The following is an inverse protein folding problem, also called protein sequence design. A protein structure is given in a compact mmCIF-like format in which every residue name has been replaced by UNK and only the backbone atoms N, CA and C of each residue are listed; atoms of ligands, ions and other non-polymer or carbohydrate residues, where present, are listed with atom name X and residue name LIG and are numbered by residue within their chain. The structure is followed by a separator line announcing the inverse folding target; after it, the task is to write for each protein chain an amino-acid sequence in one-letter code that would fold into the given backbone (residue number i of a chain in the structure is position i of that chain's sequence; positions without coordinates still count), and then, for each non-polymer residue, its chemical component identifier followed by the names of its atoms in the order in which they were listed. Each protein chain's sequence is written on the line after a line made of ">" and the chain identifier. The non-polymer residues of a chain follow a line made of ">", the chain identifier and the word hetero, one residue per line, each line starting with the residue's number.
data_IF_457170788538
#
_entry.id   IF_457170788538
#
_cell.length_a   1.000
_cell.length_b   1.000
_cell.length_c   1.000
_cell.angle_alpha   90.00
_cell.angle_beta   90.00
_cell.angle_gamma   90.00
#
_symmetry.space_group_name_H-M   'P 1'
#
loop_
_entity.id
_entity.type
_entity.pdbx_description
1 polymer ?
#
# COMPACT_ATOMS: atom_id res chain seq x y z
N UNK A 1 -14.39 12.15 -18.36
CA UNK A 1 -14.26 10.67 -17.66
C UNK A 1 -15.42 10.00 -17.68
N UNK A 2 -15.76 8.75 -17.70
CA UNK A 2 -16.93 7.76 -17.61
C UNK A 2 -16.21 7.24 -16.21
N UNK A 3 -17.16 6.81 -15.21
CA UNK A 3 -17.43 6.52 -13.84
C UNK A 3 -16.38 5.08 -14.01
N UNK A 4 -16.81 4.52 -14.61
CA UNK A 4 -15.25 3.44 -15.23
C UNK A 4 -14.50 3.67 -15.35
N UNK A 5 -14.03 4.57 -16.28
CA UNK A 5 -12.79 4.91 -16.51
C UNK A 5 -12.04 5.86 -15.28
N UNK A 6 -12.94 6.16 -14.89
CA UNK A 6 -12.14 6.93 -13.36
C UNK A 6 -12.13 5.80 -12.19
N UNK A 7 -12.66 4.57 -11.95
CA UNK A 7 -12.16 3.20 -11.74
C UNK A 7 -10.87 2.81 -12.10
N UNK A 8 -10.74 2.71 -12.99
CA UNK A 8 -9.40 2.31 -13.63
C UNK A 8 -7.91 3.27 -13.44
N UNK A 9 -8.75 4.35 -13.43
CA UNK A 9 -7.62 5.26 -13.21
C UNK A 9 -7.39 5.09 -11.74
N UNK A 10 -8.24 4.93 -10.65
CA UNK A 10 -7.88 4.63 -9.42
C UNK A 10 -7.12 4.18 -9.11
N UNK A 11 -7.08 2.59 -10.04
CA UNK A 11 -6.33 1.48 -9.78
C UNK A 11 -4.78 1.63 -9.78
N UNK A 12 -4.48 2.57 -11.38
CA UNK A 12 -3.41 2.26 -11.88
C UNK A 12 -2.59 3.38 -11.30
N UNK A 13 -1.08 2.92 -10.74
CA UNK A 13 -0.13 3.93 -9.80
C UNK A 13 0.49 4.85 -10.78
N UNK A 14 0.57 4.68 -12.25
CA UNK A 14 1.50 5.54 -12.90
C UNK A 14 0.65 6.42 -13.83
N UNK A 15 -0.81 6.92 -13.46
CA UNK A 15 -1.24 7.91 -14.36
C UNK A 15 -0.95 9.07 -13.86
N UNK A 16 -1.59 10.36 -14.64
CA UNK A 16 -1.50 11.84 -14.35
C UNK A 16 -2.76 12.18 -13.40
N UNK A 17 -2.37 11.82 -12.29
CA UNK A 17 -3.19 12.19 -11.24
C UNK A 17 -2.31 12.07 -9.92
N UNK A 18 -2.64 13.23 -9.55
CA UNK A 18 -2.46 12.92 -7.71
C UNK A 18 -3.28 12.13 -6.92
N UNK A 19 -2.87 11.34 -6.40
CA UNK A 19 -3.79 10.25 -5.77
C UNK A 19 -3.70 10.22 -4.26
N UNK A 20 -4.82 10.57 -3.60
CA UNK A 20 -4.50 10.59 -2.28
C UNK A 20 -5.29 9.60 -1.68
N UNK A 21 -5.03 8.08 -1.33
CA UNK A 21 -5.25 6.86 -0.55
C UNK A 21 -4.86 7.43 1.40
N UNK A 22 -6.22 7.33 1.63
CA UNK A 22 -6.49 7.21 2.83
C UNK A 22 -7.37 6.10 3.31
N UNK A 23 -6.82 4.76 4.21
CA UNK A 23 -7.18 3.85 4.37
C UNK A 23 -6.93 3.70 5.82
N UNK A 24 -8.60 2.97 6.30
CA UNK A 24 -7.85 2.36 7.60
C UNK A 24 -8.11 0.85 7.61
N UNK A 25 -7.51 0.58 8.50
CA UNK A 25 -7.20 -1.24 8.48
C UNK A 25 -7.56 -2.02 9.92
N UNK A 26 -9.04 -2.63 10.11
CA UNK A 26 -8.77 -2.84 11.49
C UNK A 26 -8.57 -4.63 11.81
N UNK A 27 -7.66 -4.54 11.89
CA UNK A 27 -7.17 -6.16 12.64
C UNK A 27 -8.18 -6.88 14.01
N UNK A 28 -8.67 -7.98 13.68
CA UNK A 28 -9.10 -8.58 14.56
C UNK A 28 -8.47 -9.84 15.14
N UNK A 29 -8.99 -10.05 16.29
CA UNK A 29 -8.78 -11.25 16.98
C UNK A 29 -6.64 -11.57 17.20
N UNK A 30 -6.39 -10.17 17.82
CA UNK A 30 -4.74 -10.20 18.30
C UNK A 30 -4.71 -10.54 19.04
N UNK A 31 -3.63 -12.04 19.43
CA UNK A 31 -2.99 -12.46 20.35
C UNK A 31 -4.60 -12.89 20.49
N UNK A 32 -3.71 -13.74 22.39
CA UNK A 32 -4.68 -14.93 22.90
C UNK A 32 -5.77 -13.92 23.70
N UNK A 33 -5.72 -13.06 23.55
CA UNK A 33 -6.93 -11.90 24.67
C UNK A 33 -8.11 -11.72 23.37
N UNK A 34 -7.64 -11.92 21.55
CA UNK A 34 -8.87 -11.46 20.79
C UNK A 34 -8.62 -9.84 20.74
N UNK A 35 -8.08 -8.95 21.00
CA UNK A 35 -7.97 -7.70 21.05
C UNK A 35 -7.74 -7.19 19.69
N UNK A 36 -8.24 -5.74 19.67
CA UNK A 36 -8.78 -5.27 18.02
C UNK A 36 -7.45 -4.21 18.09
N UNK A 37 -6.95 -3.83 16.87
CA UNK A 37 -5.97 -2.85 16.60
C UNK A 37 -6.72 -2.01 15.39
N UNK A 38 -6.00 -1.25 15.03
CA UNK A 38 -6.49 -0.23 14.01
C UNK A 38 -5.17 0.64 13.42
N UNK A 39 -4.85 0.79 11.79
CA UNK A 39 -3.93 1.60 11.48
C UNK A 39 -4.70 2.57 10.20
N UNK A 40 -4.37 3.48 10.58
CA UNK A 40 -4.89 4.46 9.39
C UNK A 40 -3.54 5.04 8.67
N UNK A 41 -3.36 4.25 7.14
CA UNK A 41 -2.41 4.28 6.09
C UNK A 41 -2.60 5.70 5.41
N UNK A 42 -2.08 6.82 5.05
CA UNK A 42 -2.23 7.71 3.97
C UNK A 42 -0.87 8.01 3.00
N UNK A 43 -1.30 7.38 1.79
CA UNK A 43 0.06 7.38 0.86
C UNK A 43 -0.45 7.81 -0.13
N UNK A 44 0.16 9.17 -0.58
CA UNK A 44 -0.17 10.18 -1.57
C UNK A 44 0.74 9.28 -3.00
N UNK A 45 0.47 9.18 -4.38
CA UNK A 45 1.26 9.10 -5.24
C UNK A 45 1.91 10.44 -5.66
N UNK A 46 2.22 11.16 -6.21
CA UNK A 46 2.85 12.18 -6.28
C UNK A 46 3.41 12.02 -7.79
N UNK A 47 2.88 12.63 -8.78
CA UNK A 47 3.79 12.14 -10.67
C UNK A 47 4.31 13.64 -10.92
N UNK A 48 5.62 13.62 -11.18
CA UNK A 48 6.61 14.61 -11.63
C UNK A 48 6.84 14.36 -13.17
N UNK A 49 6.76 15.25 -13.95
CA UNK A 49 7.23 14.93 -14.89
C UNK A 49 8.51 15.41 -15.21
N UNK A 50 9.70 14.59 -15.47
CA UNK A 50 11.07 14.95 -15.72
C UNK A 50 11.01 15.45 -17.32
N UNK A 51 10.96 14.70 -18.06
CA UNK A 51 10.99 14.93 -19.56
C UNK A 51 10.32 14.47 -20.81
N UNK A 52 10.29 14.18 -21.99
CA UNK A 52 9.14 13.84 -22.96
C UNK A 52 9.06 12.20 -22.59
N UNK A 53 10.02 11.37 -22.11
CA UNK A 53 10.21 9.87 -22.49
C UNK A 53 10.04 9.62 -20.74
N UNK A 54 10.39 10.24 -19.88
CA UNK A 54 10.20 9.78 -18.54
C UNK A 54 9.31 10.76 -17.37
N UNK A 55 8.67 10.12 -16.32
CA UNK A 55 8.09 10.37 -15.38
C UNK A 55 8.84 9.89 -14.18
N UNK A 56 8.77 10.44 -12.69
CA UNK A 56 9.43 10.49 -11.71
C UNK A 56 7.89 10.18 -10.69
N UNK A 57 7.57 9.48 -10.32
CA UNK A 57 6.59 9.03 -9.16
C UNK A 57 6.50 8.97 -7.74
N UNK A 58 6.83 9.70 -6.78
CA UNK A 58 7.33 9.65 -5.69
C UNK A 58 6.13 9.05 -4.78
N UNK A 59 5.81 7.84 -4.03
CA UNK A 59 4.72 7.06 -3.07
C UNK A 59 5.62 7.10 -1.28
N UNK A 60 5.32 8.41 -0.52
CA UNK A 60 5.41 8.45 1.25
C UNK A 60 4.26 7.37 1.34
N UNK A 61 4.38 6.88 2.25
CA UNK A 61 3.53 6.08 3.47
C UNK A 61 3.88 6.37 4.59
N UNK A 62 2.15 7.17 5.12
CA UNK A 62 2.56 7.39 6.50
C UNK A 62 1.58 6.81 7.19
N UNK A 63 1.63 5.85 8.00
CA UNK A 63 0.75 5.32 9.13
C UNK A 63 0.67 5.38 10.26
N UNK A 64 -0.14 5.71 11.03
CA UNK A 64 -1.17 6.06 12.12
C UNK A 64 -1.33 4.77 12.94
N UNK A 65 -1.21 4.13 13.71
CA UNK A 65 -1.66 2.89 14.09
C UNK A 65 -1.74 2.43 15.79
N UNK A 66 -2.63 1.89 16.22
CA UNK A 66 -2.93 1.41 17.45
C UNK A 66 -2.97 -0.03 17.39
N UNK A 67 -1.85 -0.03 18.48
CA UNK A 67 -1.27 -1.60 18.78
C UNK A 67 -1.75 -1.75 20.06
N UNK A 68 -2.85 -3.06 20.25
CA UNK A 68 -3.36 -3.33 21.52
C UNK A 68 -2.00 -4.38 22.28
N UNK A 69 -1.06 -4.73 21.82
CA UNK A 69 -0.40 -5.57 21.98
C UNK A 69 1.28 -5.59 21.81
N UNK A 70 2.63 -5.68 22.78
CA UNK A 70 2.47 -6.49 23.84
C UNK A 70 1.60 -5.11 24.87
N UNK A 71 1.92 -4.08 24.89
CA UNK A 71 0.83 -2.70 25.61
C UNK A 71 0.49 -2.28 24.43
N UNK A 72 -0.65 -1.39 24.84
CA UNK A 72 -1.34 -0.59 24.52
C UNK A 72 -0.60 0.70 23.47
N UNK A 73 -0.19 0.59 22.71
CA UNK A 73 0.26 1.82 22.07
C UNK A 73 -0.47 2.79 21.02
N UNK A 74 -0.04 3.73 20.66
CA UNK A 74 -0.62 4.87 19.44
C UNK A 74 0.18 5.33 19.03
N UNK A 75 0.95 5.62 17.86
CA UNK A 75 1.12 6.78 17.48
C UNK A 75 1.38 6.63 15.52
N UNK A 76 2.64 7.23 15.21
CA UNK A 76 3.05 7.14 14.19
C UNK A 76 4.39 6.02 13.48
N UNK A 77 3.76 5.18 12.83
CA UNK A 77 4.65 4.45 12.17
C UNK A 77 6.17 4.47 11.92
N UNK A 78 6.78 4.23 11.02
CA UNK A 78 8.45 4.40 10.57
C UNK A 78 7.47 4.76 8.82
N UNK A 79 8.05 5.96 8.67
CA UNK A 79 8.01 6.68 7.27
C UNK A 79 8.69 5.72 6.41
N UNK A 80 7.68 5.86 5.04
CA UNK A 80 8.64 5.00 3.93
C UNK A 80 8.14 6.03 2.59
N UNK A 81 8.96 6.09 2.05
CA UNK A 81 8.66 6.31 0.60
C UNK A 81 9.59 5.72 -0.71
N UNK A 82 8.71 5.25 -1.70
CA UNK A 82 9.18 4.61 -3.03
C UNK A 82 9.36 5.56 -3.93
N UNK A 83 10.00 5.60 -4.94
CA UNK A 83 10.06 6.26 -5.58
C UNK A 83 10.24 5.35 -7.52
N UNK A 84 9.43 5.99 -8.38
CA UNK A 84 9.53 5.30 -9.74
C UNK A 84 9.68 5.58 -10.77
N UNK A 85 10.97 5.57 -11.35
CA UNK A 85 11.03 5.87 -12.39
C UNK A 85 9.79 5.37 -13.73
N UNK A 86 9.41 5.67 -14.44
CA UNK A 86 8.58 5.65 -15.02
C UNK A 86 8.63 5.87 -16.52
N UNK A 87 8.52 5.33 -17.96
CA UNK A 87 8.52 5.99 -19.40
C UNK A 87 6.99 6.46 -19.49
N UNK A 88 7.16 8.18 -19.60
CA UNK A 88 5.99 8.91 -19.72
C UNK A 88 4.77 8.39 -20.86
N UNK A 89 5.04 7.10 -21.35
CA UNK A 89 4.28 7.20 -22.51
C UNK A 89 3.55 5.67 -22.10
N UNK A 90 2.34 6.32 -22.19
CA UNK A 90 0.48 5.20 -21.82
C UNK A 90 0.62 4.10 -22.92
N UNK A 91 0.93 3.06 -22.70
CA UNK A 91 0.17 1.67 -23.20
C UNK A 91 -0.07 0.47 -22.19
N UNK A 92 -0.60 0.18 -22.63
CA UNK A 92 -1.45 -1.11 -22.02
C UNK A 92 -0.90 -1.53 -20.57
N UNK A 93 0.70 -1.76 -21.08
CA UNK A 93 1.16 -2.08 -20.04
C UNK A 93 2.56 -1.25 -19.29
N UNK A 94 2.50 -0.44 -18.37
CA UNK A 94 3.13 0.66 -18.00
C UNK A 94 4.14 -0.14 -16.65
N UNK A 95 5.07 0.49 -16.49
CA UNK A 95 6.15 -0.34 -15.55
C UNK A 95 6.92 0.91 -14.61
N UNK A 96 7.75 1.05 -13.39
CA UNK A 96 8.06 1.84 -12.57
C UNK A 96 9.01 0.97 -12.36
N UNK A 97 10.63 1.59 -11.53
CA UNK A 97 11.46 0.84 -11.07
C UNK A 97 12.45 1.88 -10.07
N UNK A 98 12.46 1.91 -9.02
CA UNK A 98 13.50 2.83 -7.87
C UNK A 98 13.84 2.37 -7.14
N UNK A 99 14.34 2.93 -5.77
CA UNK A 99 14.42 2.61 -4.74
C UNK A 99 13.39 3.30 -3.95
N UNK A 100 13.31 2.34 -2.68
CA UNK A 100 12.37 2.62 -1.57
C UNK A 100 13.25 2.76 -0.06
N UNK A 101 13.21 3.84 0.49
CA UNK A 101 13.38 4.31 2.24
C UNK A 101 12.33 4.37 3.20
N UNK A 102 12.94 3.67 4.03
CA UNK A 102 12.42 3.57 4.84
C UNK A 102 13.14 4.58 6.10
N UNK A 103 12.55 5.48 6.82
CA UNK A 103 13.15 6.57 7.83
C UNK A 103 12.70 5.67 10.01
N UNK A 104 13.71 5.55 10.43
CA UNK A 104 13.34 5.36 12.03
C UNK A 104 12.71 6.72 12.90
N UNK A 105 11.78 6.70 12.47
CA UNK A 105 10.29 8.10 12.42
C UNK A 105 9.36 7.52 13.54
N UNK A 106 9.16 6.53 13.72
CA UNK A 106 7.87 5.87 14.49
C UNK A 106 7.84 6.57 16.08
N UNK A 107 6.82 6.94 16.35
CA UNK A 107 6.80 7.67 18.02
C UNK A 107 6.81 7.00 19.02
N UNK A 108 6.97 5.09 18.71
CA UNK A 108 7.85 4.94 20.03
C UNK A 108 8.45 3.15 19.26
N UNK A 109 9.30 2.71 19.94
CA UNK A 109 10.07 1.55 19.52
C UNK A 109 8.78 0.24 19.76
N UNK A 110 7.69 0.29 19.89
CA UNK A 110 6.82 -0.60 19.78
C UNK A 110 5.86 -0.76 18.17
N UNK A 111 6.03 0.65 17.84
CA UNK A 111 5.40 0.98 16.39
C UNK A 111 6.36 0.71 15.25
N UNK A 112 8.03 0.84 15.45
CA UNK A 112 8.89 1.37 14.70
C UNK A 112 10.16 0.55 14.39
N UNK A 113 11.08 -0.18 13.49
CA UNK A 113 12.03 -0.65 13.44
C UNK A 113 13.29 -0.02 14.57
N UNK A 114 13.07 1.43 14.41
CA UNK A 114 14.82 2.26 15.34
C UNK A 114 15.35 2.19 13.71
N UNK A 115 15.26 1.46 12.69
CA UNK A 115 16.18 1.52 11.58
C UNK A 115 16.27 1.99 10.56
N UNK A 116 17.04 2.81 9.59
CA UNK A 116 16.95 3.02 8.25
C UNK A 116 16.91 2.16 7.56
N UNK A 117 16.32 1.78 6.76
CA UNK A 117 16.16 1.01 5.73
C UNK A 117 16.40 1.07 4.57
N UNK A 118 16.44 0.98 2.98
CA UNK A 118 16.91 0.91 2.07
C UNK A 118 16.64 -0.60 0.84
N UNK A 119 16.40 -0.23 -0.22
CA UNK A 119 15.93 -1.58 -1.29
C UNK A 119 15.71 -0.69 -2.58
N UNK A 120 15.51 -1.61 -3.86
CA UNK A 120 14.82 -1.43 -4.73
C UNK A 120 13.19 -1.72 -4.25
N UNK A 121 12.43 -1.13 -5.14
CA UNK A 121 11.11 -0.92 -5.55
C UNK A 121 10.75 -1.34 -6.90
N UNK A 122 9.84 -1.93 -7.63
CA UNK A 122 9.74 -2.18 -8.90
C UNK A 122 7.81 -2.36 -9.24
N UNK A 123 7.24 -1.71 -9.93
CA UNK A 123 5.64 -2.25 -10.32
C UNK A 123 5.37 -2.36 -11.91
N UNK A 124 4.53 -3.01 -11.90
CA UNK A 124 4.38 -3.40 -13.46
C UNK A 124 2.94 -3.39 -13.78
N UNK A 125 2.11 -2.80 -14.63
CA UNK A 125 0.73 -2.11 -14.66
C UNK A 125 0.58 -2.83 -15.90
N UNK A 126 -0.86 -3.54 -16.05
CA UNK A 126 -1.41 -3.77 -17.04
C UNK A 126 -2.85 -3.27 -16.97
N UNK A 127 -3.60 -2.30 -18.45
CA UNK A 127 -4.50 -1.53 -18.11
C UNK A 127 -5.19 -2.08 -19.55
N UNK A 128 -6.52 -2.71 -19.84
CA UNK A 128 -6.80 -3.07 -20.70
C UNK A 128 -8.34 -3.68 -20.68
N UNK A 129 -9.85 -2.96 -21.28
CA UNK A 129 -11.01 -3.23 -20.93
C UNK A 129 -11.22 -2.57 -19.62
N UNK A 130 -12.04 -3.88 -19.62
CA UNK A 130 -12.46 -3.70 -17.80
C UNK A 130 -11.23 -3.99 -17.03
N UNK A 131 -10.27 -4.73 -17.20
CA UNK A 131 -9.43 -4.95 -15.83
C UNK A 131 -8.47 -3.73 -15.97
N UNK A 132 -8.26 -3.51 -14.64
CA UNK A 132 -6.90 -2.93 -13.88
C UNK A 132 -6.22 -3.87 -13.46
N UNK A 133 -4.80 -4.20 -13.43
CA UNK A 133 -4.28 -5.04 -12.78
C UNK A 133 -2.34 -4.06 -12.60
N UNK A 134 -1.68 -4.31 -11.60
CA UNK A 134 -0.64 -4.49 -11.27
C UNK A 134 0.16 -5.44 -10.04
N UNK A 135 1.17 -5.37 -10.39
CA UNK A 135 2.07 -5.86 -9.15
C UNK A 135 3.26 -4.84 -8.81
N UNK A 136 2.99 -4.79 -7.33
CA UNK A 136 4.35 -3.73 -7.04
C UNK A 136 4.75 -4.85 -6.15
N UNK A 137 6.48 -4.92 -5.68
CA UNK A 137 7.60 -5.47 -5.21
C UNK A 137 8.47 -4.53 -4.58
N UNK A 138 8.92 -4.59 -3.41
CA UNK A 138 9.97 -4.02 -2.61
C UNK A 138 10.76 -4.96 -2.18
N UNK A 139 12.13 -5.00 -1.88
CA UNK A 139 12.52 -5.13 -0.85
C UNK A 139 13.76 -4.31 0.48
N UNK A 140 13.33 -4.30 1.60
CA UNK A 140 14.23 -3.45 2.57
C UNK A 140 14.86 -4.21 3.36
N UNK A 141 16.21 -3.43 3.44
CA UNK A 141 17.41 -4.15 4.07
C UNK A 141 18.04 -2.51 5.11
N UNK A 142 17.95 -3.31 5.90
CA UNK A 142 18.78 -2.06 6.94
C UNK A 142 20.05 -1.94 7.23
N UNK A 143 20.41 -0.54 7.09
CA UNK A 143 21.78 -0.63 6.91
C UNK A 143 22.40 0.73 8.02
N UNK A 144 21.64 1.60 8.32
CA UNK A 144 21.84 2.05 9.65
C UNK A 144 21.12 2.19 10.83
N UNK A 145 21.16 3.05 11.66
CA UNK A 145 20.05 3.38 13.31
C UNK A 145 20.62 2.50 14.07
N UNK A 146 18.95 2.40 15.43
CA UNK A 146 19.84 1.79 16.34
C UNK A 146 20.17 0.12 16.32
N UNK A 147 21.75 -0.06 16.87
CA UNK A 147 22.05 -1.39 16.93
C UNK A 147 21.72 -2.38 17.67
N UNK A 148 20.87 -1.82 18.79
CA UNK A 148 20.29 -2.91 19.87
C UNK A 148 18.90 -3.24 19.61
N UNK A 149 18.31 -2.88 18.14
CA UNK A 149 17.11 -3.34 17.39
C UNK A 149 17.72 -4.32 16.58
N UNK A 150 16.46 -5.51 15.97
CA UNK A 150 16.56 -6.22 15.35
C UNK A 150 17.12 -5.72 13.55
N UNK A 151 17.81 -6.40 13.00
CA UNK A 151 17.72 -6.05 11.70
C UNK A 151 16.50 -6.41 10.82
N UNK A 152 16.52 -5.46 9.76
CA UNK A 152 15.25 -4.98 8.69
C UNK A 152 15.23 -6.57 7.56
N UNK A 153 15.14 -7.29 6.96
CA UNK A 153 15.61 -7.94 5.69
C UNK A 153 14.29 -8.03 5.50
N UNK A 154 13.19 -7.87 4.48
CA UNK A 154 11.94 -7.92 4.59
C UNK A 154 11.95 -7.78 3.19
N UNK A 155 10.94 -8.78 2.12
CA UNK A 155 9.69 -8.57 0.85
C UNK A 155 8.90 -8.15 1.19
N UNK A 156 8.26 -7.50 0.50
CA UNK A 156 6.73 -7.43 0.15
C UNK A 156 6.57 -7.34 -1.19
N UNK A 157 4.95 -7.79 -1.32
CA UNK A 157 4.68 -8.28 -2.58
C UNK A 157 3.02 -7.23 -2.54
N UNK A 158 2.44 -6.87 -3.76
CA UNK A 158 0.99 -6.28 -3.76
C UNK A 158 0.75 -7.16 -5.01
N UNK A 159 0.45 -8.09 -5.51
CA UNK A 159 -0.56 -8.31 -6.70
C UNK A 159 -2.00 -7.75 -6.78
N UNK A 160 -2.43 -6.61 -7.48
CA UNK A 160 -3.87 -6.42 -7.39
C UNK A 160 -4.38 -6.89 -8.70
N UNK A 161 -5.58 -7.22 -8.74
CA UNK A 161 -6.45 -7.79 -9.98
C UNK A 161 -7.83 -7.26 -9.42
N UNK A 162 -8.28 -6.09 -10.65
CA UNK A 162 -9.56 -5.38 -10.35
C UNK A 162 -10.10 -5.50 -11.28
N UNK A 163 -11.72 -5.41 -11.34
CA UNK A 163 -12.45 -5.53 -12.53
C UNK A 163 -13.35 -4.51 -12.42
N UNK A 164 -13.62 -3.67 -13.31
CA UNK A 164 -13.98 -2.28 -12.97
C UNK A 164 -15.65 -2.44 -13.88
N UNK A 165 -17.05 -2.31 -13.56
CA UNK A 165 -17.77 -2.31 -13.82
C UNK A 165 -17.84 -0.62 -14.90
N UNK A 166 -18.62 -0.55 -15.81
CA UNK A 166 -19.69 0.35 -16.08
C UNK A 166 -20.04 1.65 -15.60
N UNK A 167 -20.66 0.92 -14.39
CA UNK A 167 -21.20 2.08 -13.34
C UNK A 167 -20.67 2.41 -12.16
N UNK A 168 -18.65 2.52 -12.19
CA UNK A 168 -18.04 2.72 -11.91
C UNK A 168 -17.39 1.88 -10.55
N UNK A 169 -18.61 1.06 -10.25
CA UNK A 169 -18.97 -0.15 -9.39
C UNK A 169 -17.09 -0.90 -9.52
N UNK A 170 -16.38 -1.44 -8.80
CA UNK A 170 -15.06 -2.66 -9.17
C UNK A 170 -15.03 -3.41 -7.68
N UNK A 171 -14.68 -4.99 -8.18
CA UNK A 171 -14.30 -5.96 -7.03
C UNK A 171 -13.03 -5.78 -7.30
N UNK A 172 -12.32 -5.91 -6.39
CA UNK A 172 -10.52 -6.57 -6.70
C UNK A 172 -10.20 -7.17 -5.17
N UNK A 173 -8.59 -7.63 -5.73
CA UNK A 173 -7.93 -8.73 -4.69
C UNK A 173 -6.72 -7.96 -4.50
N UNK A 174 -6.11 -7.40 -3.17
CA UNK A 174 -5.16 -6.35 -3.35
C UNK A 174 -4.59 -7.13 -1.99
N UNK A 175 -3.97 -8.34 -1.78
CA UNK A 175 -3.63 -9.11 -0.81
C UNK A 175 -1.96 -8.21 -0.32
N UNK A 176 -1.64 -7.53 0.17
CA UNK A 176 -0.25 -7.17 1.12
C UNK A 176 0.51 -8.05 1.35
N UNK A 177 1.44 -9.30 0.93
CA UNK A 177 2.11 -9.99 1.35
C UNK A 177 3.43 -9.87 1.49
N UNK A 178 3.74 -10.16 2.97
CA UNK A 178 5.27 -10.24 3.36
C UNK A 178 6.30 -11.10 3.72
N UNK A 179 7.34 -11.28 3.54
CA UNK A 179 8.11 -11.91 3.94
C UNK A 179 9.15 -11.62 4.76
N UNK A 180 9.32 -11.42 6.34
CA UNK A 180 10.58 -11.78 7.23
C UNK A 180 11.65 -12.67 6.88
N UNK A 181 13.03 -11.93 6.01
CA UNK A 181 14.06 -12.93 6.09
C UNK A 181 14.87 -13.35 7.59
N UNK A 182 14.29 -12.58 8.66
CA UNK A 182 15.24 -12.71 9.99
C UNK A 182 14.28 -13.21 10.88
N UNK A 183 12.99 -13.86 10.48
CA UNK A 183 12.05 -14.17 11.47
C UNK A 183 12.21 -15.87 11.23
N UNK A 184 11.73 -16.02 12.57
CA UNK A 184 11.75 -18.09 12.40
C UNK A 184 10.75 -17.88 11.63
N UNK A 185 10.60 -19.04 10.97
CA UNK A 185 10.02 -19.66 9.36
C UNK A 185 8.32 -19.96 9.71
N UNK A 186 7.99 -20.00 11.22
CA UNK A 186 6.16 -20.50 11.59
C UNK A 186 5.79 -19.07 11.45
N UNK A 187 6.86 -17.73 12.03
CA UNK A 187 6.63 -16.61 11.76
C UNK A 187 7.14 -15.23 10.63
N UNK A 188 7.41 -16.02 9.54
CA UNK A 188 8.09 -15.27 8.74
C UNK A 188 7.25 -14.74 7.81
N UNK A 189 6.20 -15.12 7.39
CA UNK A 189 5.01 -14.65 6.37
C UNK A 189 3.92 -14.03 7.10
N UNK A 190 3.64 -13.04 6.15
CA UNK A 190 1.71 -12.52 6.13
C UNK A 190 1.21 -12.77 4.92
N UNK A 191 0.50 -13.42 4.96
CA UNK A 191 -0.21 -13.68 3.56
C UNK A 191 -1.94 -13.44 3.79
N UNK A 192 -2.24 -12.55 3.83
CA UNK A 192 -4.03 -12.35 3.27
C UNK A 192 -4.21 -12.48 2.04
N UNK A 193 -5.90 -12.93 2.33
CA UNK A 193 -6.50 -13.68 0.84
C UNK A 193 -8.01 -13.46 1.59
N UNK A 194 -8.37 -12.29 0.53
CA UNK A 194 -9.79 -11.55 0.73
C UNK A 194 -10.56 -10.65 -0.63
N UNK A 195 -11.36 -9.94 -0.91
CA UNK A 195 -11.40 -8.90 -1.55
C UNK A 195 -12.03 -7.42 -0.59
N UNK A 196 -11.96 -6.63 -1.98
CA UNK A 196 -12.76 -5.83 -1.65
C UNK A 196 -13.98 -5.09 -3.03
N UNK A 197 -14.52 -4.66 -2.48
CA UNK A 197 -15.93 -3.67 -3.28
C UNK A 197 -15.48 -2.24 -3.19
N UNK A 198 -15.56 -1.69 -4.13
CA UNK A 198 -15.68 0.09 -4.24
C UNK A 198 -16.54 0.40 -5.06
N UNK A 199 -16.63 1.72 -5.01
CA UNK A 199 -17.19 2.58 -6.08
C UNK A 199 -16.54 3.83 -6.48
N UNK A 200 -15.89 3.67 -7.59
CA UNK A 200 -15.22 5.50 -8.64
C UNK A 200 -16.19 6.52 -8.87
N UNK A 201 -16.47 7.45 -8.35
CA UNK A 201 -17.31 8.75 -8.87
C UNK A 201 -17.41 10.02 -8.22
N UNK A 202 -17.81 10.82 -9.02
CA UNK A 202 -17.76 12.40 -9.05
C UNK A 202 -18.81 12.76 -7.68
N UNK A 203 -18.10 13.69 -7.18
CA UNK A 203 -18.66 14.24 -5.97
C UNK A 203 -18.97 16.24 -5.85
N UNK A 204 -19.64 16.77 -7.02
CA UNK A 204 -19.49 17.75 -7.26
C UNK A 204 -18.22 17.82 -8.41
N UNK A 205 -17.14 18.73 -8.18
CA UNK A 205 -15.96 19.00 -9.22
C UNK A 205 -14.92 17.76 -8.66
N UNK A 206 -15.06 16.38 -7.52
CA UNK A 206 -14.30 15.58 -7.11
C UNK A 206 -14.15 14.39 -7.53
N UNK A 207 -13.04 13.96 -8.09
CA UNK A 207 -13.18 12.42 -8.52
C UNK A 207 -12.77 12.08 -6.70
N UNK A 208 -13.36 11.02 -6.53
CA UNK A 208 -13.30 9.62 -5.51
C UNK A 208 -13.64 8.45 -5.80
N UNK A 209 -12.86 7.77 -4.91
CA UNK A 209 -13.10 6.39 -5.02
C UNK A 209 -13.70 5.55 -3.36
N UNK A 210 -14.54 4.89 -3.31
CA UNK A 210 -14.64 4.73 -1.89
C UNK A 210 -14.36 3.14 -2.00
N UNK A 211 -13.70 2.41 -1.26
CA UNK A 211 -13.71 0.75 -1.50
C UNK A 211 -13.42 0.33 0.24
N UNK A 212 -14.57 -1.08 0.39
CA UNK A 212 -14.22 -1.77 1.78
C UNK A 212 -14.15 -3.28 1.67
N UNK A 213 -13.50 -4.05 2.06
CA UNK A 213 -13.07 -4.96 1.86
C UNK A 213 -12.49 -6.26 2.97
N UNK A 214 -12.46 -7.18 3.21
CA UNK A 214 -11.79 -7.96 4.10
C UNK A 214 -11.23 -9.52 3.91
N UNK A 215 -10.02 -9.36 4.73
CA UNK A 215 -9.01 -10.49 4.44
C UNK A 215 -8.40 -11.33 5.69
N UNK A 216 -8.48 -12.61 5.45
CA UNK A 216 -8.16 -13.43 6.18
C UNK A 216 -6.84 -13.62 6.14
N UNK A 217 -6.02 -14.01 6.87
CA UNK A 217 -4.41 -14.06 7.43
C UNK A 217 -3.86 -15.12 7.46
N UNK A 218 -4.26 -15.82 5.94
CA UNK A 218 -3.88 -17.64 5.98
C UNK A 218 -2.63 -18.16 6.67
N UNK A 219 -1.58 -17.08 6.07
CA UNK A 219 -0.21 -16.76 7.13
C UNK A 219 0.37 -15.82 8.16
N UNK A 220 0.48 -16.06 9.11
CA UNK A 220 0.89 -14.91 9.63
C UNK A 220 1.70 -15.28 11.02
N UNK A 221 2.46 -14.14 11.57
CA UNK A 221 3.21 -14.45 12.88
C UNK A 221 2.32 -14.70 14.21
N UNK A 222 2.88 -15.40 15.10
CA UNK A 222 2.45 -15.27 16.41
C UNK A 222 1.63 -13.85 16.81
N UNK A 223 0.83 -13.64 17.64
CA UNK A 223 0.25 -12.44 18.10
C UNK A 223 0.01 -11.24 16.82
N UNK A 224 0.12 -12.13 15.73
CA UNK A 224 -0.85 -11.11 14.79
C UNK A 224 -2.34 -10.84 14.38
N UNK A 225 -2.95 -10.36 13.92
CA UNK A 225 -4.63 -10.60 13.71
C UNK A 225 -4.78 -12.02 12.63
N UNK A 226 -6.35 -12.49 13.17
CA UNK A 226 -6.38 -13.59 12.40
C UNK A 226 -7.11 -12.79 10.29
N UNK A 227 -8.06 -11.58 11.15
CA UNK A 227 -8.37 -11.19 10.25
C UNK A 227 -8.47 -9.60 9.86
N UNK A 228 -8.33 -9.00 8.41
CA UNK A 228 -8.58 -7.47 8.46
C UNK A 228 -10.15 -7.33 8.12
N UNK A 229 -10.06 -6.04 8.76
CA UNK A 229 -11.40 -5.03 7.67
C UNK A 229 -10.75 -3.87 6.74
N UNK A 230 -10.64 -3.59 6.05
CA UNK A 230 -10.16 -2.86 4.97
C UNK A 230 -10.92 -1.79 5.08
N UNK A 231 -11.01 -0.28 5.00
CA UNK A 231 -11.97 1.35 4.75
C UNK A 231 -11.40 2.13 3.78
N UNK A 232 -11.18 2.25 2.31
CA UNK A 232 -10.82 3.28 2.16
C UNK A 232 -11.07 4.18 1.17
N UNK A 233 -11.26 5.70 1.51
CA UNK A 233 -11.24 7.16 0.46
C UNK A 233 -10.16 7.36 -0.22
N UNK A 234 -10.22 7.28 -1.56
CA UNK A 234 -9.36 7.75 -2.20
C UNK A 234 -9.88 9.09 -3.08
N UNK A 235 -9.02 10.64 -2.51
CA UNK A 235 -8.85 11.19 -3.35
C UNK A 235 -8.54 11.14 -5.08
N UNK A 236 -8.33 11.50 -5.95
CA UNK A 236 -8.13 11.53 -7.69
C UNK A 236 -8.25 13.52 -7.90
N UNK A 237 -6.95 14.20 -8.24
CA UNK A 237 -6.43 14.99 -8.64
C UNK A 237 -6.15 15.00 -9.63
N UNK A 238 -6.84 15.83 -10.91
CA UNK A 238 -6.20 15.81 -12.17
C UNK A 238 -4.65 16.78 -12.07
N UNK A 239 -3.47 16.38 -12.57
CA UNK A 239 -2.42 16.73 -12.80
C UNK A 239 -2.16 17.70 -13.53
N UNK A 240 -2.32 19.10 -12.94
CA UNK A 240 -1.72 20.34 -14.29
C UNK A 240 -0.09 20.48 -14.52
N UNK A 241 0.18 20.42 -15.80
CA UNK A 241 1.33 20.50 -16.02
C UNK A 241 1.90 21.42 -15.98
#
# INVERSE_FOLDING_TARGET
>A
MTDQELAISAHNPFQDFVKVPIQSTTGFQIGRDHKVGDAVNIEPLLPFSLNADWDLFARPSLTVAYSPTPHEQSGLEDVQTSFFLSPAKNTRWVWGAGPIIQFPTASSSELGTGRWSAGPTAALVYSGGAWSNYILAYHLMSFAGNRERGSVNQTYIEPEISYNFESGWYVQCDPDITYDWTADAGNAWIIPMGADIGKAFKMGSQDLSLQVGAYDLLKRPEGAPQWILRVSVTFLFPHVH
#
